data_IF_426042303434
#
_entry.id   IF_426042303434
#
_cell.length_a   1.000
_cell.length_b   1.000
_cell.length_c   1.000
_cell.angle_alpha   90.00
_cell.angle_beta   90.00
_cell.angle_gamma   90.00
#
_symmetry.space_group_name_H-M   'P 1'
#
loop_
_entity.id
_entity.type
_entity.pdbx_description
1 polymer ?
#
# COMPACT_ATOMS: atom_id res chain seq x y z
N UNK A 1 -34.58 13.97 17.95
CA UNK A 1 -34.13 13.61 17.08
C UNK A 1 -32.92 13.72 16.64
N UNK A 2 -32.17 12.12 17.67
CA UNK A 2 -30.79 12.09 17.68
C UNK A 2 -30.20 11.76 16.24
N UNK A 3 -29.54 12.68 15.47
CA UNK A 3 -28.98 12.45 14.04
C UNK A 3 -27.71 11.17 14.16
N UNK A 4 -27.94 10.05 14.23
CA UNK A 4 -26.33 9.07 14.80
C UNK A 4 -25.76 9.19 13.27
N UNK A 5 -24.69 10.34 13.45
CA UNK A 5 -23.52 10.46 12.20
C UNK A 5 -22.65 9.34 11.79
N UNK A 6 -23.00 8.79 11.07
CA UNK A 6 -22.28 8.06 10.07
C UNK A 6 -20.84 7.06 10.40
N UNK A 7 -21.60 5.84 10.72
CA UNK A 7 -20.55 4.38 11.05
C UNK A 7 -19.78 4.68 12.06
N UNK A 8 -19.74 3.09 12.54
CA UNK A 8 -18.42 2.76 13.25
C UNK A 8 -18.03 2.09 12.23
N UNK A 9 -16.55 2.69 12.44
CA UNK A 9 -15.56 2.89 11.50
C UNK A 9 -15.32 0.85 10.84
N UNK A 10 -15.93 0.67 9.90
CA UNK A 10 -15.75 -0.68 9.73
C UNK A 10 -14.16 -0.35 8.67
N UNK A 11 -13.31 -1.46 9.39
CA UNK A 11 -11.78 -1.85 8.52
C UNK A 11 -12.17 -1.68 7.00
N UNK A 12 -11.28 -0.82 5.92
CA UNK A 12 -11.68 -0.47 4.88
C UNK A 12 -11.26 -2.06 4.22
N UNK A 13 -11.93 -2.95 3.25
CA UNK A 13 -11.20 -3.85 2.66
C UNK A 13 -9.69 -3.37 2.59
N UNK A 14 -8.53 -4.53 1.87
CA UNK A 14 -7.37 -4.07 1.90
C UNK A 14 -7.06 -4.91 -0.03
N UNK A 15 -7.20 -4.67 -0.71
CA UNK A 15 -6.77 -5.39 -2.10
C UNK A 15 -5.82 -5.17 -2.45
N UNK A 16 -4.97 -6.39 -3.40
CA UNK A 16 -3.16 -6.36 -3.57
C UNK A 16 -3.72 -6.38 -5.36
N UNK A 17 -3.19 -5.75 -5.41
CA UNK A 17 -2.75 -5.71 -7.41
C UNK A 17 -2.41 -6.59 -7.94
N UNK A 18 -2.58 -6.85 -8.77
CA UNK A 18 -1.80 -8.12 -9.86
C UNK A 18 -1.01 -9.10 -8.51
N UNK A 19 0.37 -8.86 -8.71
CA UNK A 19 1.37 -9.84 -8.30
C UNK A 19 1.55 -9.05 -6.50
N UNK A 20 0.95 -8.08 -6.54
CA UNK A 20 1.58 -7.57 -4.91
C UNK A 20 1.53 -8.23 -4.21
N UNK A 21 0.18 -9.43 -3.54
CA UNK A 21 0.07 -9.94 -2.78
C UNK A 21 1.40 -11.46 -2.73
N UNK A 22 1.31 -11.65 -3.47
CA UNK A 22 2.31 -13.47 -4.14
C UNK A 22 3.80 -12.47 -3.47
N UNK A 23 4.19 -11.34 -4.52
CA UNK A 23 5.59 -10.67 -4.13
C UNK A 23 5.89 -10.55 -2.64
N UNK A 24 4.97 -9.93 -1.90
CA UNK A 24 4.78 -9.63 -0.32
C UNK A 24 5.25 -10.53 0.27
N UNK A 25 3.96 -11.96 0.34
CA UNK A 25 4.48 -13.09 0.65
C UNK A 25 5.58 -13.84 0.45
N UNK A 26 6.61 -13.39 0.13
CA UNK A 26 7.88 -13.93 -0.05
C UNK A 26 8.83 -13.27 0.45
N UNK A 27 8.43 -12.42 1.67
CA UNK A 27 9.37 -11.79 2.34
C UNK A 27 9.23 -12.58 4.00
N UNK A 28 10.43 -12.44 4.43
CA UNK A 28 10.54 -12.92 5.79
C UNK A 28 9.62 -12.45 6.70
N UNK A 29 9.00 -13.23 7.74
CA UNK A 29 7.60 -13.35 8.66
C UNK A 29 7.81 -12.23 9.41
N UNK A 30 8.94 -11.74 9.67
CA UNK A 30 9.26 -10.18 11.02
C UNK A 30 8.78 -9.12 9.74
N UNK A 31 9.38 -9.44 8.39
CA UNK A 31 8.84 -7.85 7.68
C UNK A 31 7.50 -7.71 7.20
N UNK A 32 7.02 -9.46 7.11
CA UNK A 32 5.31 -9.11 6.88
C UNK A 32 4.34 -9.27 8.11
N UNK A 33 4.84 -9.04 8.71
CA UNK A 33 4.14 -8.36 10.28
C UNK A 33 4.29 -7.03 10.16
N UNK A 34 5.54 -6.62 10.45
CA UNK A 34 5.26 -5.16 10.75
C UNK A 34 5.03 -4.19 9.46
N UNK A 35 4.71 -5.00 8.08
CA UNK A 35 4.57 -4.06 7.24
C UNK A 35 2.65 -4.36 7.24
N UNK A 36 2.26 -5.87 7.67
CA UNK A 36 0.75 -5.78 7.71
C UNK A 36 0.30 -4.78 8.73
N UNK A 37 0.75 -4.71 9.83
CA UNK A 37 0.44 -3.71 11.06
C UNK A 37 -0.13 -2.34 10.17
N UNK A 38 1.20 -2.45 9.70
CA UNK A 38 1.28 -0.73 9.04
C UNK A 38 -0.28 -0.83 7.64
N UNK A 39 -0.26 -1.67 7.40
CA UNK A 39 -1.51 -1.99 6.49
C UNK A 39 -2.91 -2.07 7.11
N UNK A 40 -3.03 -2.40 8.04
CA UNK A 40 -4.00 -2.48 9.05
C UNK A 40 -4.84 -1.47 9.41
N UNK A 41 -3.60 -0.30 10.31
CA UNK A 41 -3.60 0.82 10.59
C UNK A 41 -4.13 1.48 9.47
N UNK A 42 -3.63 1.54 7.98
CA UNK A 42 -4.30 2.53 6.79
C UNK A 42 -5.88 1.82 6.52
N UNK A 43 -6.30 0.51 6.67
CA UNK A 43 -7.28 0.19 6.55
C UNK A 43 -8.17 0.71 7.90
N UNK A 44 -8.03 1.06 8.67
CA UNK A 44 -8.70 2.14 10.19
C UNK A 44 -8.71 3.46 9.80
N UNK A 45 -7.74 3.58 8.85
CA UNK A 45 -7.68 5.35 8.49
C UNK A 45 -7.08 6.21 9.22
N UNK A 46 -5.76 5.62 10.17
CA UNK A 46 -4.58 5.73 10.68
C UNK A 46 -3.34 5.81 9.49
N UNK A 47 -2.03 5.87 9.64
CA UNK A 47 -0.93 6.13 8.89
C UNK A 47 -0.11 5.63 9.99
N UNK A 48 0.56 4.59 9.97
CA UNK A 48 2.02 4.01 10.80
C UNK A 48 3.08 5.35 10.19
N UNK A 49 4.05 5.46 11.34
CA UNK A 49 5.09 5.98 11.18
C UNK A 49 6.28 5.69 10.46
N UNK A 50 6.35 4.81 9.92
CA UNK A 50 7.23 4.10 8.86
C UNK A 50 6.54 4.39 7.52
N UNK A 51 5.21 4.50 7.22
CA UNK A 51 4.66 4.72 6.13
C UNK A 51 5.41 6.61 5.80
N UNK A 52 6.08 6.42 4.63
CA UNK A 52 6.25 7.62 3.81
C UNK A 52 5.47 8.60 2.85
N UNK A 53 5.38 9.10 2.11
CA UNK A 53 4.73 9.51 1.04
C UNK A 53 5.30 8.77 -0.12
N UNK A 54 4.87 8.94 -0.77
CA UNK A 54 5.53 7.80 -2.63
C UNK A 54 5.58 9.30 -3.26
N UNK A 55 7.07 9.14 -3.80
CA UNK A 55 7.09 10.68 -4.60
C UNK A 55 6.88 10.06 -5.81
N UNK A 56 5.76 10.84 -6.77
CA UNK A 56 5.80 10.96 -8.29
C UNK A 56 4.68 10.23 -8.37
N UNK A 57 3.69 9.70 -7.71
CA UNK A 57 2.25 9.48 -8.21
C UNK A 57 1.00 10.48 -7.63
N UNK A 58 1.67 11.77 -6.57
CA UNK A 58 0.68 12.66 -5.88
C UNK A 58 0.26 12.26 -4.36
N UNK A 59 -0.34 12.94 -3.57
CA UNK A 59 -1.48 13.22 -2.69
C UNK A 59 -1.79 11.63 -2.37
N UNK A 60 -2.10 10.92 -0.84
CA UNK A 60 -2.17 9.61 -0.84
C UNK A 60 -1.89 8.43 -1.25
N UNK A 61 -0.70 8.21 -1.50
CA UNK A 61 0.22 7.04 -1.96
C UNK A 61 1.51 7.49 -1.18
N UNK A 62 1.82 5.91 -0.39
CA UNK A 62 2.40 6.32 0.58
C UNK A 62 3.33 4.83 0.22
N UNK A 63 4.60 4.54 0.81
CA UNK A 63 5.54 3.35 1.05
C UNK A 63 5.34 3.13 2.43
N UNK A 64 5.47 1.70 2.67
CA UNK A 64 6.05 1.22 4.30
C UNK A 64 7.65 1.02 3.63
N UNK A 65 8.70 0.64 4.07
CA UNK A 65 10.23 0.64 3.65
C UNK A 65 10.48 0.04 5.43
N UNK A 66 11.14 -1.20 5.40
CA UNK A 66 11.50 -2.39 6.32
C UNK A 66 13.15 -2.88 5.99
N UNK A 67 13.73 -2.81 7.03
CA UNK A 67 15.04 -3.70 6.90
C UNK A 67 15.40 -4.59 7.78
N UNK A 68 15.73 -5.41 7.10
CA UNK A 68 15.71 -6.88 8.12
C UNK A 68 17.02 -8.05 7.26
N UNK A 69 17.89 -7.75 8.00
CA UNK A 69 19.23 -8.95 7.93
C UNK A 69 20.08 -8.41 6.74
N UNK A 70 20.22 -6.74 6.62
CA UNK A 70 20.80 -5.78 5.33
C UNK A 70 20.34 -5.98 4.14
N UNK A 71 19.20 -6.25 3.96
CA UNK A 71 18.12 -5.87 2.64
C UNK A 71 17.07 -5.07 2.92
N UNK A 72 16.17 -4.52 2.66
CA UNK A 72 15.59 -3.23 2.48
C UNK A 72 14.06 -3.76 1.66
N UNK A 73 13.20 -4.02 2.46
CA UNK A 73 11.88 -3.91 1.70
C UNK A 73 10.78 -3.14 1.70
N UNK A 74 9.93 -3.03 0.93
CA UNK A 74 9.20 -1.94 0.67
C UNK A 74 7.55 -2.31 0.22
N UNK A 75 6.55 -1.88 0.47
CA UNK A 75 5.53 -2.10 0.21
C UNK A 75 5.00 -0.48 -0.31
N UNK A 76 3.73 -0.31 -0.89
CA UNK A 76 3.43 0.72 -1.92
C UNK A 76 1.91 0.41 -1.90
N UNK A 77 1.41 1.89 -1.18
CA UNK A 77 -0.20 1.12 -1.31
C UNK A 77 -0.68 2.67 -1.12
N UNK A 78 -2.11 2.60 -1.50
CA UNK A 78 -3.13 3.84 -1.80
C UNK A 78 -4.05 3.98 -1.07
N UNK A 79 -4.56 5.36 -0.58
CA UNK A 79 -5.98 5.53 0.51
C UNK A 79 -6.64 6.43 -0.16
N UNK A 80 -6.32 6.91 -1.79
CA UNK A 80 -6.62 8.04 -2.54
C UNK A 80 -8.63 7.35 -2.65
N UNK A 81 -8.80 5.96 -2.47
CA UNK A 81 -10.15 5.76 -2.64
C UNK A 81 -10.87 5.64 -1.20
N UNK A 82 -11.89 6.31 -1.12
CA UNK A 82 -12.72 6.42 0.31
C UNK A 82 -12.59 5.18 1.08
N UNK A 83 -13.29 4.52 0.31
CA UNK A 83 -13.39 2.99 0.99
C UNK A 83 -12.90 2.09 0.42
N UNK A 84 -11.72 1.79 0.22
CA UNK A 84 -10.45 0.50 0.48
C UNK A 84 -9.40 1.20 -0.08
N UNK A 85 -8.54 0.58 0.71
CA UNK A 85 -6.71 0.60 0.60
C UNK A 85 -6.53 -0.75 -0.96
N UNK A 86 -5.93 -0.09 -1.59
CA UNK A 86 -4.96 -0.82 -2.57
C UNK A 86 -3.71 -1.17 -2.33
N UNK A 87 -3.24 -2.14 -1.98
CA UNK A 87 -1.72 -2.14 -2.57
C UNK A 87 -0.95 -2.97 -3.84
N UNK A 88 -0.44 -1.17 -4.38
CA UNK A 88 -0.06 -1.59 -5.61
C UNK A 88 1.25 -2.32 -5.72
N UNK A 89 2.30 -2.43 -4.82
CA UNK A 89 3.43 -3.23 -5.01
C UNK A 89 4.02 -3.38 -3.31
N UNK A 90 5.06 -4.53 -3.65
CA UNK A 90 5.88 -5.08 -2.90
C UNK A 90 6.88 -5.65 -3.01
N UNK A 91 7.94 -5.00 -2.91
CA UNK A 91 9.43 -5.76 -3.18
C UNK A 91 10.48 -5.59 -2.32
N UNK A 92 11.41 -6.32 -2.68
CA UNK A 92 12.96 -6.27 -1.82
C UNK A 92 13.55 -4.95 -3.09
N UNK A 93 14.46 -3.99 -2.60
CA UNK A 93 15.43 -3.59 -3.35
C UNK A 93 16.32 -4.41 -3.44
N UNK A 94 16.86 -4.53 -4.62
CA UNK A 94 17.70 -5.29 -5.29
C UNK A 94 19.63 -4.99 -4.90
N UNK A 95 19.30 -3.63 -4.90
CA UNK A 95 20.89 -2.66 -4.47
C UNK A 95 20.97 -2.09 -3.10
N UNK A 96 21.54 -2.47 -2.36
CA UNK A 96 21.93 -1.89 -1.00
C UNK A 96 22.81 -0.75 -1.11
N UNK A 97 22.88 0.24 -2.64
CA UNK A 97 23.57 1.47 -2.75
C UNK A 97 22.52 2.32 -3.77
N UNK A 98 22.08 3.58 -3.08
CA UNK A 98 21.54 4.81 -3.94
C UNK A 98 20.23 4.34 -2.84
N UNK A 99 19.40 5.59 -3.04
CA UNK A 99 18.56 6.19 -2.62
C UNK A 99 16.90 5.80 -3.00
N UNK A 100 17.36 5.81 -4.28
CA UNK A 100 16.08 5.68 -5.43
C UNK A 100 15.56 4.71 -6.03
N UNK A 101 14.38 4.05 -5.87
CA UNK A 101 13.17 3.26 -6.22
C UNK A 101 13.94 2.85 -7.89
N UNK A 102 14.38 1.38 -8.36
CA UNK A 102 14.07 1.38 -9.43
C UNK A 102 13.51 2.00 -10.24
N UNK A 103 13.55 1.93 -11.68
CA UNK A 103 12.97 2.95 -12.45
C UNK A 103 11.11 1.60 -13.15
N UNK A 104 12.17 0.40 -12.76
CA UNK A 104 10.98 -0.74 -13.47
C UNK A 104 10.01 -0.63 -12.52
N UNK A 105 10.05 -0.72 -10.93
CA UNK A 105 9.23 -0.70 -10.05
C UNK A 105 8.64 0.98 -9.86
N UNK A 106 9.03 1.68 -10.15
CA UNK A 106 8.25 3.10 -10.45
C UNK A 106 6.95 2.81 -11.32
N UNK A 107 7.73 2.05 -12.53
CA UNK A 107 6.78 1.86 -13.96
C UNK A 107 5.32 1.02 -13.25
N UNK A 108 5.80 0.10 -12.58
CA UNK A 108 4.97 -0.79 -12.16
C UNK A 108 3.63 -0.55 -11.04
N UNK A 109 4.60 0.66 -10.75
CA UNK A 109 3.32 1.47 -9.16
C UNK A 109 2.62 2.62 -10.31
N UNK A 110 2.99 2.88 -11.37
CA UNK A 110 1.99 3.69 -11.90
C UNK A 110 1.20 2.70 -12.94
N UNK A 111 1.47 1.44 -13.45
CA UNK A 111 0.71 0.58 -14.04
C UNK A 111 -0.74 0.41 -13.38
N UNK A 112 -0.54 -0.22 -11.93
CA UNK A 112 -1.33 -0.64 -11.11
C UNK A 112 -2.07 0.02 -10.67
N UNK A 113 -1.50 1.84 -10.23
CA UNK A 113 -2.28 2.64 -9.99
C UNK A 113 -3.58 3.05 -11.31
N UNK A 114 -3.44 2.55 -12.26
CA UNK A 114 -4.32 2.59 -13.09
C UNK A 114 -5.14 1.46 -13.24
N UNK A 115 -4.85 0.59 -12.68
CA UNK A 115 -5.19 -1.02 -12.51
C UNK A 115 -6.80 -0.80 -11.44
N UNK A 116 -6.01 0.00 -9.80
CA UNK A 116 -6.28 0.00 -9.17
C UNK A 116 -7.80 0.93 -9.07
N UNK A 117 -7.73 1.92 -10.01
CA UNK A 117 -8.52 3.28 -10.26
C UNK A 117 -9.31 2.57 -11.29
N UNK A 118 -8.98 2.03 -12.19
CA UNK A 118 -10.42 1.14 -12.64
C UNK A 118 -11.05 -0.26 -12.11
N UNK A 119 -10.72 -0.60 -11.14
CA UNK A 119 -11.21 -1.60 -10.01
C UNK A 119 -11.91 -0.56 -9.29
N UNK A 120 -12.13 0.31 -8.64
CA UNK A 120 -12.51 1.26 -7.43
C UNK A 120 -13.99 1.91 -8.42
N UNK A 121 -13.16 2.28 -9.63
CA UNK A 121 -14.60 3.19 -10.76
C UNK A 121 -15.77 1.30 -10.96
N UNK A 122 -15.23 0.44 -11.65
CA UNK A 122 -16.34 -0.34 -11.83
C UNK A 122 -16.78 -0.94 -10.21
N UNK A 123 -16.55 -0.90 -9.35
CA UNK A 123 -17.14 -1.24 -8.00
C UNK A 123 -18.00 -0.26 -7.22
N UNK A 124 -17.97 1.13 -7.65
CA UNK A 124 -19.38 2.35 -7.35
C UNK A 124 -19.95 2.09 -8.61
N UNK A 125 -20.15 1.37 -9.67
CA UNK A 125 -21.12 1.82 -10.59
C UNK A 125 -22.11 0.22 -10.18
N UNK A 126 -22.43 -0.14 -9.02
CA UNK A 126 -22.84 -1.11 -8.83
C UNK A 126 -24.48 -0.47 -7.50
#
# INVERSE_FOLDING_TARGET
MIRISKSMSREKPLYWVASAKKDYLTFPAEVQDDMGYALGLAQLGGKHPKAKPWKGEGAGVFEIVEDHRGDTYRAVYTVRFAEVVYVLHAFQKKSKSGIKTPQEDVKLIVERMKRAQADYESRGTK
#
